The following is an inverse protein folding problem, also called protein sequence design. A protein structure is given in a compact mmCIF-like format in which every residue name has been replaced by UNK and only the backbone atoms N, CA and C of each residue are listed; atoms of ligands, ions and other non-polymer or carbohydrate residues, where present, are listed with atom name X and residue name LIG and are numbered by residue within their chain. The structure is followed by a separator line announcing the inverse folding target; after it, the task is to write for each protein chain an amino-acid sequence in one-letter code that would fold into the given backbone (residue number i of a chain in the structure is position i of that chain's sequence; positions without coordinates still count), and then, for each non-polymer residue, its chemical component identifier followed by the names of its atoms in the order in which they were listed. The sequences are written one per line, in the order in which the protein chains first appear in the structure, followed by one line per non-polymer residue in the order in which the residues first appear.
data_IF_415943289943
#
_entry.id   IF_415943289943
#
_cell.length_a   1.000
_cell.length_b   1.000
_cell.length_c   1.000
_cell.angle_alpha   90.00
_cell.angle_beta   90.00
_cell.angle_gamma   90.00
#
_symmetry.space_group_name_H-M   'P 1'
#
loop_
_entity.id
_entity.type
_entity.pdbx_description
1 polymer ?
#
# COMPACT_ATOMS: atom_id res chain seq x y z
N UNK A 1 1.12 40.49 29.70
CA UNK A 1 1.13 38.95 28.97
C UNK A 1 2.57 38.77 30.29
N UNK A 2 1.81 37.77 30.96
CA UNK A 2 2.93 37.08 32.17
C UNK A 2 3.53 36.00 31.38
N UNK A 3 5.09 36.27 31.07
CA UNK A 3 5.74 34.78 30.96
C UNK A 3 5.50 33.43 31.38
N UNK A 4 5.15 32.77 30.96
CA UNK A 4 4.82 31.50 30.89
C UNK A 4 6.71 30.74 31.25
N UNK A 5 7.03 31.15 32.65
CA UNK A 5 8.37 30.66 33.47
C UNK A 5 8.76 29.17 33.54
N UNK A 6 8.38 28.43 32.37
CA UNK A 6 8.95 27.16 32.61
C UNK A 6 10.54 26.67 33.05
N UNK A 7 10.33 26.41 34.18
CA UNK A 7 11.49 26.07 35.15
C UNK A 7 11.69 24.54 34.37
N UNK A 8 13.05 24.54 33.58
CA UNK A 8 13.95 23.96 33.04
C UNK A 8 14.01 22.75 33.91
N UNK A 9 13.40 21.19 34.05
CA UNK A 9 13.64 20.68 34.78
C UNK A 9 15.27 19.85 34.46
N UNK A 10 15.77 20.29 35.52
CA UNK A 10 17.23 19.67 35.97
C UNK A 10 17.49 18.56 35.26
N UNK A 11 18.48 17.80 33.99
CA UNK A 11 18.62 16.39 33.38
C UNK A 11 19.72 16.00 34.57
N UNK A 12 19.54 14.96 34.95
CA UNK A 12 20.52 13.89 36.06
C UNK A 12 21.25 13.74 35.12
N UNK A 13 22.73 13.20 35.87
CA UNK A 13 23.75 12.94 35.25
C UNK A 13 24.15 11.53 34.77
N UNK A 14 22.68 10.85 35.38
CA UNK A 14 22.29 9.33 34.47
C UNK A 14 22.22 9.76 33.41
N UNK A 15 20.66 10.22 32.89
CA UNK A 15 19.95 10.67 31.96
C UNK A 15 21.10 11.33 30.76
N UNK A 16 22.22 12.02 30.95
CA UNK A 16 22.91 12.46 30.10
C UNK A 16 23.79 11.50 29.53
N UNK A 17 24.51 10.43 30.60
CA UNK A 17 25.25 9.35 30.00
C UNK A 17 24.50 8.52 29.52
N UNK A 18 22.82 7.92 29.27
CA UNK A 18 22.24 7.46 29.04
C UNK A 18 22.22 8.12 27.25
N UNK A 19 21.81 9.30 27.37
CA UNK A 19 21.46 9.84 25.76
C UNK A 19 22.80 9.93 25.27
N UNK A 20 24.00 10.01 25.61
CA UNK A 20 25.30 9.74 25.32
C UNK A 20 25.59 8.47 24.40
N UNK A 21 25.12 7.71 25.48
CA UNK A 21 25.37 5.78 24.93
C UNK A 21 24.01 6.12 23.82
N UNK A 22 23.34 5.76 23.51
CA UNK A 22 22.14 5.93 22.83
C UNK A 22 22.53 6.76 21.09
N UNK A 23 22.96 7.71 21.17
CA UNK A 23 23.94 8.48 20.31
C UNK A 23 24.84 7.88 19.27
N UNK A 24 25.69 7.30 20.73
CA UNK A 24 26.98 6.22 19.72
C UNK A 24 26.15 4.89 19.34
N UNK A 25 25.26 4.29 19.84
CA UNK A 25 24.83 3.38 19.26
C UNK A 25 23.97 3.68 18.00
N UNK A 26 22.96 4.49 17.88
CA UNK A 26 22.18 5.33 16.96
C UNK A 26 23.35 5.61 15.48
N UNK A 27 24.44 5.88 15.71
CA UNK A 27 25.75 6.56 15.05
C UNK A 27 26.04 5.10 14.28
N UNK A 28 26.08 3.96 14.70
CA UNK A 28 26.25 2.57 14.09
C UNK A 28 25.72 2.16 13.28
N UNK A 29 24.50 1.85 13.99
CA UNK A 29 23.02 1.03 13.38
C UNK A 29 23.11 1.38 11.48
N UNK A 30 23.45 0.24 11.08
CA UNK A 30 23.35 0.10 9.67
C UNK A 30 22.07 0.90 9.05
N UNK A 31 20.91 0.55 9.99
CA UNK A 31 19.69 0.67 9.39
C UNK A 31 19.50 2.57 9.62
N UNK A 32 19.55 3.06 10.41
CA UNK A 32 19.82 4.69 11.21
C UNK A 32 20.37 5.18 9.57
N UNK A 33 21.93 4.64 9.48
CA UNK A 33 22.62 4.91 8.30
C UNK A 33 21.97 5.23 7.10
N UNK A 34 21.52 4.37 6.97
CA UNK A 34 20.71 3.96 5.96
C UNK A 34 19.48 4.99 5.49
N UNK A 35 18.86 5.49 6.77
CA UNK A 35 17.92 6.29 6.91
C UNK A 35 18.09 7.70 6.69
N UNK A 36 19.22 8.28 6.93
CA UNK A 36 19.99 9.45 6.87
C UNK A 36 20.50 9.65 5.61
N UNK A 37 21.18 8.79 4.84
CA UNK A 37 21.85 8.56 3.61
C UNK A 37 20.21 8.57 2.40
N UNK A 38 18.76 7.87 2.65
CA UNK A 38 18.29 7.82 1.88
C UNK A 38 17.04 9.33 1.74
N UNK A 39 16.98 9.90 3.34
CA UNK A 39 15.86 10.99 3.45
C UNK A 39 16.77 12.60 3.72
N UNK A 40 17.94 12.21 3.03
CA UNK A 40 19.22 13.02 3.11
C UNK A 40 18.88 14.43 4.66
N UNK A 41 18.77 13.36 5.96
CA UNK A 41 18.81 14.21 6.87
C UNK A 41 20.35 14.53 7.40
N UNK A 42 20.40 15.35 7.99
CA UNK A 42 21.28 15.90 9.31
C UNK A 42 21.73 15.25 10.39
N UNK A 43 23.18 14.98 10.74
CA UNK A 43 23.25 14.29 11.82
C UNK A 43 23.20 15.19 12.77
N UNK A 44 23.22 16.30 12.95
CA UNK A 44 22.46 17.01 13.82
C UNK A 44 21.54 16.82 14.38
N UNK A 45 20.72 16.38 13.88
CA UNK A 45 19.59 15.36 14.87
C UNK A 45 19.26 14.28 15.76
N UNK A 46 20.43 13.65 15.37
CA UNK A 46 21.31 12.20 15.95
C UNK A 46 21.76 12.85 17.69
N UNK A 47 22.04 14.17 17.37
CA UNK A 47 22.44 14.90 18.80
C UNK A 47 20.98 15.86 19.53
N UNK A 48 20.25 16.69 18.68
CA UNK A 48 19.13 17.29 19.32
C UNK A 48 17.83 16.41 19.44
N UNK A 49 17.39 15.47 18.85
CA UNK A 49 15.90 14.32 18.39
C UNK A 49 16.33 12.69 18.81
N UNK A 50 17.87 12.94 19.59
CA UNK A 50 18.25 11.08 19.66
C UNK A 50 16.81 9.52 19.80
N UNK A 51 15.84 10.01 20.43
CA UNK A 51 14.96 9.47 21.50
C UNK A 51 14.46 9.42 20.14
N UNK A 52 13.64 9.93 19.47
CA UNK A 52 12.75 9.92 18.06
C UNK A 52 13.23 9.00 17.49
N UNK A 53 14.56 9.16 16.70
CA UNK A 53 15.25 8.45 16.02
C UNK A 53 15.19 7.35 16.86
N UNK A 54 15.49 7.10 18.05
CA UNK A 54 15.40 5.79 18.87
C UNK A 54 13.80 4.62 18.46
N UNK A 55 12.94 5.93 19.02
CA UNK A 55 11.21 5.30 19.04
C UNK A 55 11.17 4.97 17.29
N UNK A 56 11.75 5.38 16.04
CA UNK A 56 11.56 5.30 14.96
C UNK A 56 12.06 3.70 14.61
N UNK A 57 13.57 3.44 15.06
CA UNK A 57 13.80 2.34 14.34
C UNK A 57 13.84 1.31 15.50
N UNK A 58 12.88 1.42 16.55
CA UNK A 58 12.05 0.32 16.93
C UNK A 58 11.05 0.03 16.34
N UNK A 59 10.06 1.12 15.97
CA UNK A 59 8.65 0.70 15.32
C UNK A 59 8.83 0.76 13.27
N UNK A 60 10.63 0.87 12.92
CA UNK A 60 10.72 -0.02 11.49
C UNK A 60 11.07 -1.23 12.05
N UNK A 61 11.43 -2.08 13.64
CA UNK A 61 12.04 -3.45 13.22
C UNK A 61 11.23 -4.88 12.15
N UNK A 62 9.51 -4.60 12.45
CA UNK A 62 8.72 -5.57 11.78
C UNK A 62 8.81 -5.25 10.50
N UNK A 63 9.60 -4.22 9.91
CA UNK A 63 9.65 -4.05 8.56
C UNK A 63 11.04 -4.59 7.89
N UNK A 64 12.19 -4.83 8.85
CA UNK A 64 13.70 -5.21 8.00
C UNK A 64 13.20 -6.81 7.72
N UNK A 65 12.07 -7.75 8.43
CA UNK A 65 11.93 -8.92 7.62
C UNK A 65 10.82 -9.31 7.19
N UNK A 66 10.12 -8.38 6.54
CA UNK A 66 8.83 -8.27 5.79
C UNK A 66 8.79 -8.78 4.69
N UNK A 67 8.02 -9.77 4.36
CA UNK A 67 8.06 -10.52 3.58
C UNK A 67 6.84 -10.33 2.55
N UNK A 68 5.54 -9.68 2.80
CA UNK A 68 4.28 -8.82 2.22
C UNK A 68 3.19 -8.07 2.75
N UNK A 69 2.41 -7.93 1.96
CA UNK A 69 1.33 -7.38 2.95
C UNK A 69 0.46 -8.18 3.97
N UNK A 70 0.46 -9.50 3.68
CA UNK A 70 -0.55 -10.01 4.27
C UNK A 70 0.09 -10.37 5.55
N UNK A 71 1.42 -10.42 5.91
CA UNK A 71 2.54 -11.07 6.91
C UNK A 71 2.72 -9.33 7.62
N UNK A 72 2.26 -7.96 7.25
CA UNK A 72 3.15 -7.03 7.49
C UNK A 72 2.34 -6.31 9.06
N UNK A 73 3.23 -6.20 10.16
CA UNK A 73 3.17 -6.45 11.45
C UNK A 73 2.80 -4.74 12.12
N UNK A 74 3.09 -3.65 11.05
CA UNK A 74 2.63 -2.50 11.18
C UNK A 74 1.24 -2.28 11.81
N UNK A 75 1.03 -1.37 12.26
CA UNK A 75 -0.04 -0.74 12.79
C UNK A 75 -1.12 -0.24 11.82
N UNK A 76 -0.73 0.32 10.66
CA UNK A 76 -1.20 0.15 9.58
C UNK A 76 -1.01 -0.42 8.25
N UNK A 77 -1.50 -1.39 7.76
CA UNK A 77 -1.12 -2.38 7.11
C UNK A 77 -0.39 -2.20 5.96
N UNK A 78 0.66 -2.44 5.21
CA UNK A 78 1.17 -1.61 4.50
C UNK A 78 2.64 -0.33 4.25
N UNK A 79 2.45 0.58 5.28
CA UNK A 79 2.74 1.71 5.83
C UNK A 79 3.55 1.89 7.02
N UNK A 80 4.85 2.69 6.96
CA UNK A 80 5.34 2.28 7.78
C UNK A 80 5.73 3.81 8.17
N UNK A 81 6.13 4.85 9.91
CA UNK A 81 6.42 5.84 9.71
C UNK A 81 7.65 5.67 9.59
N UNK A 82 7.89 7.05 8.82
CA UNK A 82 9.52 7.38 8.35
C UNK A 82 9.82 8.96 8.78
N UNK A 83 11.15 9.45 8.94
CA UNK A 83 11.64 10.22 9.00
C UNK A 83 12.15 11.36 7.95
N UNK A 84 11.09 12.58 7.98
CA UNK A 84 12.03 13.54 6.84
C UNK A 84 11.87 14.61 7.90
N UNK A 85 12.92 15.96 7.25
CA UNK A 85 13.31 17.32 7.33
C UNK A 85 12.83 17.97 7.21
N UNK A 86 11.44 18.68 7.80
CA UNK A 86 11.22 19.99 6.63
C UNK A 86 10.95 21.15 7.88
N UNK A 87 12.40 21.22 8.21
CA UNK A 87 13.05 22.28 8.81
C UNK A 87 12.98 22.17 10.40
N UNK A 88 12.32 20.81 10.78
CA UNK A 88 12.17 20.09 12.13
C UNK A 88 11.77 18.91 11.92
N UNK A 89 12.90 17.74 12.29
CA UNK A 89 12.37 16.26 12.03
C UNK A 89 10.93 15.74 12.43
N UNK A 90 10.32 15.34 11.32
CA UNK A 90 9.23 14.79 11.62
C UNK A 90 8.69 13.32 11.09
N UNK A 91 7.60 12.29 11.29
CA UNK A 91 7.35 11.86 11.34
C UNK A 91 6.17 11.56 9.63
N UNK A 92 6.80 10.71 9.08
CA UNK A 92 5.99 10.84 7.81
C UNK A 92 5.14 9.66 7.39
N UNK A 93 4.22 9.04 7.51
CA UNK A 93 3.73 7.70 6.89
C UNK A 93 4.00 7.69 5.38
N UNK A 94 4.60 6.66 5.35
CA UNK A 94 5.24 6.41 4.04
C UNK A 94 4.75 4.87 3.47
N UNK A 95 4.32 4.67 2.41
CA UNK A 95 3.79 3.14 1.99
C UNK A 95 5.39 1.93 1.65
N UNK A 96 5.38 1.12 1.88
CA UNK A 96 6.56 0.17 1.58
C UNK A 96 6.25 -0.24 0.49
N UNK A 97 7.82 -0.93 0.10
CA UNK A 97 7.85 -1.54 -1.36
C UNK A 97 6.51 -2.54 -1.85
N UNK A 98 5.88 -3.29 -1.15
CA UNK A 98 5.09 -4.23 -1.08
C UNK A 98 3.72 -3.02 -1.77
N UNK A 99 2.95 -2.24 -0.76
CA UNK A 99 2.02 -0.98 -0.47
C UNK A 99 2.09 -0.48 -2.22
N UNK A 100 3.47 0.04 -2.41
CA UNK A 100 3.90 1.12 -3.48
C UNK A 100 3.57 0.17 -4.64
N UNK A 101 4.22 -1.36 -4.74
CA UNK A 101 3.80 -2.30 -5.85
C UNK A 101 2.42 -2.63 -5.74
N UNK A 102 1.22 -2.95 -4.93
CA UNK A 102 -0.27 -2.86 -4.53
C UNK A 102 -0.88 -1.82 -5.13
N UNK A 103 -0.58 -0.38 -5.25
CA UNK A 103 -1.51 0.76 -5.54
C UNK A 103 -0.80 0.65 -6.78
N UNK A 104 0.18 0.90 -7.74
CA UNK A 104 0.34 0.19 -8.87
C UNK A 104 -0.44 -0.48 -9.56
N UNK A 105 -0.57 -1.79 -9.29
CA UNK A 105 -0.91 -2.94 -9.54
C UNK A 105 -2.51 -2.93 -9.62
N UNK A 106 -2.85 -1.73 -8.63
CA UNK A 106 -4.74 -1.34 -8.45
C UNK A 106 -5.09 0.59 -8.72
N UNK A 107 -4.25 1.17 -9.73
CA UNK A 107 -3.99 2.35 -9.80
C UNK A 107 -5.10 2.50 -10.45
N UNK A 108 -5.47 1.96 -11.79
CA UNK A 108 -6.98 1.56 -12.71
C UNK A 108 -7.94 2.02 -12.27
N UNK A 109 -8.53 1.39 -10.78
CA UNK A 109 -9.91 1.21 -9.70
C UNK A 109 -10.33 2.70 -9.79
N UNK A 110 -9.40 3.79 -10.03
CA UNK A 110 -9.84 5.02 -9.79
C UNK A 110 -10.59 5.38 -10.48
N UNK A 111 -10.74 4.66 -11.51
CA UNK A 111 -11.97 5.10 -13.41
C UNK A 111 -12.72 4.02 -12.89
N UNK A 112 -13.42 3.37 -11.60
CA UNK A 112 -14.61 3.52 -11.56
C UNK A 112 -15.50 4.32 -10.77
N UNK A 113 -16.54 4.38 -11.63
CA UNK A 113 -17.48 5.50 -10.89
C UNK A 113 -18.30 4.66 -9.75
N UNK A 114 -18.68 2.99 -10.31
CA UNK A 114 -18.75 2.04 -9.33
C UNK A 114 -18.39 0.94 -9.01
N UNK A 115 -17.70 0.43 -8.28
CA UNK A 115 -16.76 -0.87 -7.85
C UNK A 115 -17.51 -1.62 -6.64
N UNK A 116 -18.55 -2.37 -7.64
CA UNK A 116 -18.53 -3.49 -5.81
C UNK A 116 -18.04 -5.14 -6.50
N UNK A 117 -16.84 -4.91 -6.86
CA UNK A 117 -16.04 -6.15 -6.98
C UNK A 117 -15.16 -6.15 -5.42
N UNK A 118 -15.53 -7.70 -5.48
CA UNK A 118 -14.56 -8.44 -4.40
C UNK A 118 -13.23 -8.01 -4.47
N UNK A 119 -12.43 -7.45 -3.51
CA UNK A 119 -11.08 -6.87 -3.91
C UNK A 119 -9.93 -7.92 -4.39
N UNK A 120 -10.32 -9.57 -4.29
CA UNK A 120 -9.53 -10.65 -4.57
C UNK A 120 -9.85 -10.34 -6.32
N UNK A 121 -10.97 -9.32 -6.92
CA UNK A 121 -11.30 -9.03 -8.45
C UNK A 121 -10.45 -8.02 -9.10
N UNK A 122 -10.28 -7.20 -8.27
CA UNK A 122 -9.10 -6.34 -8.71
C UNK A 122 -7.82 -6.02 -9.42
N UNK A 123 -7.46 -7.28 -9.36
CA UNK A 123 -6.01 -7.61 -10.54
C UNK A 123 -5.90 -8.48 -11.17
N UNK A 124 -7.41 -8.68 -11.71
CA UNK A 124 -7.42 -9.75 -12.98
C UNK A 124 -7.69 -9.23 -14.20
N UNK A 125 -7.32 -10.41 -15.19
CA UNK A 125 -7.43 -9.95 -16.50
C UNK A 125 -7.64 -11.28 -17.20
N UNK A 126 -8.06 -11.14 -18.85
CA UNK A 126 -7.87 -12.22 -19.47
C UNK A 126 -6.48 -13.12 -19.59
N UNK A 127 -5.74 -12.64 -19.75
CA UNK A 127 -4.15 -12.99 -19.88
C UNK A 127 -3.59 -13.56 -18.52
N UNK A 128 -4.39 -13.30 -17.60
CA UNK A 128 -3.81 -14.32 -16.17
C UNK A 128 -4.56 -15.76 -16.53
N UNK A 129 -5.93 -15.89 -17.12
CA UNK A 129 -6.68 -17.13 -16.77
C UNK A 129 -5.78 -17.70 -17.52
N UNK A 130 -5.58 -19.41 -16.63
CA UNK A 130 -5.03 -20.48 -17.20
C UNK A 130 -6.06 -21.54 -18.07
N UNK A 131 -5.88 -20.92 -19.40
CA UNK A 131 -6.98 -22.12 -20.59
C UNK A 131 -6.35 -23.23 -20.32
N UNK A 132 -5.34 -23.85 -20.19
CA UNK A 132 -4.79 -25.10 -20.36
C UNK A 132 -5.52 -26.64 -19.26
N UNK A 133 -6.42 -25.94 -18.34
CA UNK A 133 -6.57 -26.68 -17.23
C UNK A 133 -8.77 -25.99 -17.63
N UNK A 134 -8.53 -25.53 -18.50
CA UNK A 134 -10.23 -25.38 -18.44
C UNK A 134 -11.17 -26.42 -20.23
N UNK A 135 -12.37 -26.10 -20.07
CA UNK A 135 -13.05 -26.93 -20.49
C UNK A 135 -13.44 -26.55 -22.39
N UNK A 136 -13.16 -26.86 -23.15
CA UNK A 136 -13.23 -25.83 -24.27
C UNK A 136 -14.62 -25.26 -24.82
N UNK A 137 -15.66 -25.41 -24.13
CA UNK A 137 -16.64 -24.60 -23.83
C UNK A 137 -16.33 -23.46 -22.99
N UNK A 138 -15.36 -23.27 -21.99
CA UNK A 138 -15.02 -21.86 -21.44
C UNK A 138 -14.09 -21.21 -22.42
N UNK A 139 -13.45 -21.96 -23.67
CA UNK A 139 -12.46 -21.49 -24.19
C UNK A 139 -13.38 -20.48 -24.98
N UNK A 140 -14.25 -20.95 -25.51
CA UNK A 140 -14.90 -20.39 -26.66
C UNK A 140 -16.00 -18.88 -26.16
N UNK A 141 -16.19 -19.31 -24.70
CA UNK A 141 -16.97 -18.03 -23.82
C UNK A 141 -15.74 -16.86 -23.52
N UNK A 142 -14.41 -17.76 -22.65
CA UNK A 142 -13.41 -16.51 -22.76
C UNK A 142 -13.26 -16.05 -23.89
N UNK A 143 -13.20 -16.61 -25.26
CA UNK A 143 -12.54 -15.38 -26.47
C UNK A 143 -13.68 -14.67 -26.99
N UNK A 144 -15.29 -15.08 -26.64
CA UNK A 144 -16.27 -14.56 -26.97
C UNK A 144 -15.90 -13.16 -26.23
N UNK A 145 -16.11 -13.10 -24.88
CA UNK A 145 -15.68 -11.82 -23.86
C UNK A 145 -14.65 -11.01 -24.31
N UNK A 146 -13.14 -11.80 -24.35
CA UNK A 146 -12.53 -10.84 -24.80
C UNK A 146 -12.68 -10.04 -26.02
N UNK A 147 -12.81 -11.24 -27.34
CA UNK A 147 -13.20 -10.48 -28.21
C UNK A 147 -14.01 -9.19 -28.35
N UNK A 148 -15.38 -9.40 -27.83
CA UNK A 148 -16.29 -8.55 -27.17
C UNK A 148 -15.97 -7.39 -26.57
N UNK A 149 -14.48 -7.05 -25.76
CA UNK A 149 -14.04 -6.01 -24.79
C UNK A 149 -13.11 -5.39 -25.92
N UNK A 150 -12.57 -5.94 -26.85
CA UNK A 150 -11.54 -5.42 -27.78
C UNK A 150 -12.58 -4.39 -28.80
N UNK A 151 -13.55 -5.06 -29.11
CA UNK A 151 -14.32 -4.48 -30.06
C UNK A 151 -15.68 -3.59 -29.39
N UNK A 152 -15.61 -3.07 -28.53
CA UNK A 152 -16.72 -2.12 -28.08
C UNK A 152 -17.90 -3.00 -27.73
N UNK A 153 -18.23 -4.30 -28.04
CA UNK A 153 -19.69 -4.76 -28.14
C UNK A 153 -20.40 -5.24 -26.73
N UNK A 154 -21.46 -5.11 -26.80
CA UNK A 154 -22.14 -5.52 -25.17
C UNK A 154 -22.24 -7.14 -25.36
N UNK A 155 -21.95 -7.40 -24.45
CA UNK A 155 -22.20 -9.29 -24.26
C UNK A 155 -23.15 -9.66 -22.95
N UNK A 156 -24.19 -10.45 -23.12
CA UNK A 156 -24.98 -11.53 -22.26
C UNK A 156 -24.34 -12.53 -22.04
N UNK A 157 -24.04 -12.63 -20.52
CA UNK A 157 -23.77 -14.02 -19.76
C UNK A 157 -24.33 -14.49 -18.91
N UNK A 158 -25.01 -15.66 -19.29
CA UNK A 158 -25.91 -16.57 -18.62
C UNK A 158 -25.32 -18.17 -18.28
N UNK A 159 -25.61 -19.06 -17.27
CA UNK A 159 -25.32 -20.24 -17.03
C UNK A 159 -25.22 -20.57 -15.55
N UNK A 160 -24.96 -21.49 -15.15
CA UNK A 160 -24.59 -21.87 -13.77
C UNK A 160 -23.95 -20.79 -12.54
N UNK A 161 -24.38 -20.92 -11.69
CA UNK A 161 -23.51 -20.24 -10.27
C UNK A 161 -22.36 -21.09 -10.32
N UNK A 162 -21.48 -20.26 -9.70
CA UNK A 162 -20.02 -20.65 -10.42
C UNK A 162 -19.14 -20.65 -11.30
N UNK A 163 -19.62 -20.99 -13.01
CA UNK A 163 -19.05 -20.58 -14.33
C UNK A 163 -18.43 -19.83 -14.51
N UNK A 164 -18.15 -19.03 -13.86
CA UNK A 164 -17.01 -17.88 -13.66
C UNK A 164 -17.09 -16.79 -15.07
N UNK A 165 -18.81 -16.31 -14.57
CA UNK A 165 -19.32 -14.91 -15.29
C UNK A 165 -18.75 -13.74 -14.63
N UNK A 166 -18.90 -13.90 -13.46
CA UNK A 166 -19.02 -12.47 -12.94
C UNK A 166 -17.15 -12.20 -13.11
N UNK A 167 -16.59 -13.55 -13.19
CA UNK A 167 -14.71 -13.45 -13.22
C UNK A 167 -14.08 -12.28 -14.27
N UNK A 168 -14.87 -13.03 -15.64
CA UNK A 168 -14.72 -12.88 -17.13
C UNK A 168 -15.39 -11.47 -16.75
N UNK A 169 -16.34 -10.89 -16.09
CA UNK A 169 -16.62 -9.36 -16.28
C UNK A 169 -16.01 -8.12 -15.88
N UNK A 170 -15.28 -9.04 -14.97
CA UNK A 170 -14.29 -8.20 -14.37
C UNK A 170 -12.75 -8.20 -14.76
N UNK A 171 -12.29 -8.84 -15.59
CA UNK A 171 -11.25 -8.74 -16.66
C UNK A 171 -12.06 -7.89 -17.15
N UNK A 172 -13.03 -7.25 -18.23
CA UNK A 172 -13.39 -6.89 -19.21
C UNK A 172 -13.25 -5.41 -18.78
N UNK A 173 -13.74 -5.10 -17.29
CA UNK A 173 -13.86 -4.25 -17.05
C UNK A 173 -12.62 -3.36 -16.33
N UNK A 174 -11.69 -4.34 -15.85
CA UNK A 174 -10.28 -3.99 -15.18
C UNK A 174 -9.61 -3.35 -16.43
N UNK A 175 -9.50 -4.26 -17.93
CA UNK A 175 -9.21 -3.91 -19.05
C UNK A 175 -9.25 -2.51 -19.39
N UNK A 176 -10.75 -2.06 -19.24
CA UNK A 176 -10.87 -0.88 -20.16
C UNK A 176 -10.17 0.16 -18.99
N UNK A 177 -10.98 -0.19 -17.97
CA UNK A 177 -9.74 0.58 -16.63
C UNK A 177 -8.42 1.38 -16.88
N UNK A 178 -7.77 0.10 -17.19
CA UNK A 178 -6.68 0.30 -17.43
C UNK A 178 -6.30 0.96 -18.76
N UNK A 179 -6.86 0.92 -19.87
CA UNK A 179 -6.79 1.87 -20.83
C UNK A 179 -7.60 3.36 -20.80
N UNK A 180 -7.64 3.93 -19.62
CA UNK A 180 -8.03 4.88 -18.98
C UNK A 180 -9.36 4.98 -19.40
N UNK A 181 -10.14 4.32 -19.02
CA UNK A 181 -11.93 4.51 -19.53
C UNK A 181 -12.53 4.74 -18.06
N UNK A 182 -13.48 5.57 -18.40
CA UNK A 182 -14.11 5.17 -16.82
C UNK A 182 -15.43 3.78 -16.95
N UNK A 183 -15.29 3.28 -16.19
CA UNK A 183 -15.69 1.67 -15.92
C UNK A 183 -16.81 2.10 -15.06
N UNK A 184 -17.71 0.93 -14.81
CA UNK A 184 -18.27 0.90 -13.51
C UNK A 184 -19.07 -0.71 -13.80
N UNK A 185 -18.76 -1.38 -12.18
CA UNK A 185 -18.93 -2.79 -11.84
C UNK A 185 -19.97 -2.55 -10.66
N UNK A 186 -20.84 -3.25 -11.38
CA UNK A 186 -22.29 -3.00 -10.19
C UNK A 186 -22.88 -4.48 -10.17
N UNK A 187 -23.51 -4.70 -8.72
CA UNK A 187 -23.98 -5.61 -8.23
C UNK A 187 -25.34 -5.37 -8.36
N UNK A 188 -26.15 -5.81 -8.99
CA UNK A 188 -27.46 -5.19 -9.18
C UNK A 188 -28.54 -5.63 -8.04
N UNK A 189 -28.26 -6.39 -7.07
CA UNK A 189 -29.14 -6.46 -6.23
C UNK A 189 -28.86 -5.86 -4.71
N UNK A 190 -27.28 -5.80 -4.75
CA UNK A 190 -26.91 -4.43 -3.80
C UNK A 190 -27.43 -3.25 -3.78
N UNK A 191 -27.31 -2.75 -5.58
CA UNK A 191 -27.38 -1.35 -5.81
C UNK A 191 -28.69 -1.10 -5.55
N UNK A 192 -30.14 -2.07 -5.92
CA UNK A 192 -31.35 -1.64 -5.86
C UNK A 192 -31.59 -1.01 -4.60
N UNK A 193 -30.70 -1.52 -3.28
CA UNK A 193 -30.84 -1.41 -1.59
C UNK A 193 -30.64 -0.01 -1.46
N UNK A 194 -29.19 0.72 -2.40
CA UNK A 194 -28.58 1.63 -1.75
C UNK A 194 -29.37 2.85 -1.42
#
# INVERSE_FOLDING_TARGET
MEALNIKEIPITEQQKQETKSLQDELRKDPVVVELFQRNKLDERYLNTSPWKIHAWRKSFEPCLHCTGLNQCKQRVKGYYDDLEDNGILQNVQTPCKFQRAYMEKTAHLEKFGVNDMPSNMYTVSFDKINLLKEMEEYLLVWEACRSASIHNQGLYLHGTMGSGKTYLSACATNDHARKNETVAFVHYPTYCTR
#
